data_IF_468826946453
#
_entry.id   IF_468826946453
#
_cell.length_a   1.000
_cell.length_b   1.000
_cell.length_c   1.000
_cell.angle_alpha   90.00
_cell.angle_beta   90.00
_cell.angle_gamma   90.00
#
_symmetry.space_group_name_H-M   'P 1'
#
loop_
_entity.id
_entity.type
_entity.pdbx_description
1 polymer ?
#
# COMPACT_ATOMS: atom_id res chain seq x y z
N UNK A 1 23.95 52.26 24.49
CA UNK A 1 24.64 51.40 23.87
C UNK A 1 24.44 50.18 24.70
N UNK A 2 23.64 49.90 24.64
CA UNK A 2 23.29 49.02 23.58
C UNK A 2 24.16 47.69 23.71
N UNK A 3 23.45 46.68 24.12
CA UNK A 3 23.61 45.31 23.63
C UNK A 3 22.21 44.31 23.75
N UNK A 4 21.71 43.98 22.46
CA UNK A 4 20.03 43.53 22.17
C UNK A 4 20.46 41.90 21.67
N UNK A 5 19.73 41.01 21.50
CA UNK A 5 19.63 40.30 21.56
C UNK A 5 19.98 38.58 22.01
N UNK A 6 19.48 37.75 22.38
CA UNK A 6 19.47 36.48 21.92
C UNK A 6 18.28 35.90 23.08
N UNK A 7 17.01 35.61 22.67
CA UNK A 7 16.29 35.17 21.50
C UNK A 7 16.66 33.56 21.92
N UNK A 8 15.52 33.47 22.99
CA UNK A 8 15.53 31.91 23.18
C UNK A 8 15.16 31.26 21.86
N UNK A 9 16.14 30.26 20.90
CA UNK A 9 15.42 29.72 20.19
C UNK A 9 14.29 28.44 20.68
N UNK A 10 13.31 28.78 20.14
CA UNK A 10 12.23 27.85 20.24
C UNK A 10 12.63 26.75 19.28
N UNK A 11 13.68 25.10 20.25
CA UNK A 11 13.18 24.19 19.48
C UNK A 11 12.39 23.78 18.22
N UNK A 12 12.39 23.99 17.45
CA UNK A 12 11.67 23.48 16.33
C UNK A 12 11.42 21.84 16.28
N UNK A 13 11.46 21.83 17.22
CA UNK A 13 11.34 19.92 17.65
C UNK A 13 9.83 19.80 17.84
N UNK A 14 9.15 20.23 16.76
CA UNK A 14 7.88 20.04 16.37
C UNK A 14 7.38 18.44 16.09
N UNK A 15 6.39 18.01 17.23
CA UNK A 15 5.46 17.17 17.11
C UNK A 15 6.43 15.76 16.19
N UNK A 16 6.62 14.84 17.31
CA UNK A 16 6.44 13.43 16.91
C UNK A 16 5.61 12.98 16.26
N UNK A 17 5.14 13.38 14.44
CA UNK A 17 4.70 12.60 13.80
C UNK A 17 4.96 11.26 14.16
N UNK A 18 3.91 10.34 14.54
CA UNK A 18 4.50 8.55 14.75
C UNK A 18 4.28 7.89 13.37
N UNK A 19 5.59 8.42 12.71
CA UNK A 19 5.72 8.06 11.65
C UNK A 19 6.62 6.59 11.86
N UNK A 20 5.76 5.40 10.94
CA UNK A 20 5.68 4.00 11.42
C UNK A 20 7.83 4.01 10.43
N UNK A 21 8.26 3.00 11.24
CA UNK A 21 10.03 2.73 11.11
C UNK A 21 9.71 2.07 9.72
N UNK A 22 10.95 2.60 8.91
CA UNK A 22 10.99 2.48 7.70
C UNK A 22 11.19 0.84 6.88
N UNK A 23 10.63 0.19 6.67
CA UNK A 23 11.22 -1.14 6.36
C UNK A 23 12.20 -1.21 5.58
N UNK A 24 12.96 -2.49 5.56
CA UNK A 24 14.33 -2.55 4.37
C UNK A 24 13.94 -2.96 3.18
N UNK A 25 14.62 -2.20 2.41
CA UNK A 25 14.04 -2.33 0.92
C UNK A 25 14.16 -3.63 0.10
N UNK A 26 13.92 -4.32 -0.26
CA UNK A 26 14.16 -5.55 -1.08
C UNK A 26 14.62 -5.36 -2.26
N UNK A 27 16.28 -5.74 -2.69
CA UNK A 27 16.62 -5.35 -3.81
C UNK A 27 16.35 -5.52 -4.73
N UNK A 28 16.09 -7.19 -4.93
CA UNK A 28 15.43 -7.96 -6.04
C UNK A 28 14.24 -7.57 -6.69
N UNK A 29 13.42 -7.63 -5.30
CA UNK A 29 11.62 -7.70 -5.65
C UNK A 29 11.02 -6.16 -5.32
N UNK A 30 9.93 -5.66 -6.24
CA UNK A 30 9.15 -4.45 -6.51
C UNK A 30 8.24 -4.91 -5.03
N UNK A 31 7.83 -3.93 -4.40
CA UNK A 31 7.11 -3.45 -3.15
C UNK A 31 5.87 -3.44 -2.96
N UNK A 32 5.10 -3.42 -2.99
CA UNK A 32 3.34 -2.95 -3.27
C UNK A 32 2.77 -3.00 -1.33
N UNK A 33 2.78 -1.29 -1.24
CA UNK A 33 2.05 -1.49 0.30
C UNK A 33 0.48 -1.43 -0.30
N UNK A 34 -0.07 -1.89 0.52
CA UNK A 34 -1.70 -1.87 0.64
C UNK A 34 -2.22 -1.09 1.22
N UNK A 35 -3.18 -0.22 1.10
CA UNK A 35 -3.66 0.86 1.98
C UNK A 35 -5.03 0.64 1.88
N UNK A 36 -5.83 0.56 3.17
CA UNK A 36 -7.11 0.65 3.56
C UNK A 36 -7.50 2.21 3.58
N UNK A 37 -8.92 2.55 3.62
CA UNK A 37 -9.74 3.52 4.09
C UNK A 37 -11.08 3.08 4.17
N UNK A 38 -11.45 4.05 5.70
CA UNK A 38 -13.26 4.20 5.80
C UNK A 38 -13.88 4.92 4.39
N UNK A 39 -14.55 4.91 3.71
CA UNK A 39 -15.03 5.85 2.97
C UNK A 39 -15.79 6.96 3.59
N UNK A 40 -16.20 7.08 5.03
CA UNK A 40 -16.55 7.89 5.97
C UNK A 40 -15.15 8.72 6.38
N UNK A 41 -13.88 8.23 6.92
CA UNK A 41 -13.31 8.89 7.16
C UNK A 41 -11.91 9.58 6.20
N UNK A 42 -12.19 8.89 4.62
CA UNK A 42 -11.36 9.58 3.43
C UNK A 42 -9.63 9.57 4.11
N UNK A 43 -8.95 9.11 4.71
CA UNK A 43 -7.91 8.96 5.04
C UNK A 43 -7.85 7.34 5.05
N UNK A 44 -6.10 7.15 3.82
CA UNK A 44 -5.54 6.25 3.65
C UNK A 44 -4.69 5.60 4.79
N UNK A 45 -4.93 4.52 5.13
CA UNK A 45 -4.43 3.79 6.05
C UNK A 45 -3.05 2.88 5.63
N UNK A 46 -1.89 3.01 5.82
CA UNK A 46 -1.01 1.44 5.38
C UNK A 46 -1.24 0.36 6.38
N UNK A 47 -1.43 -0.72 5.52
CA UNK A 47 -1.81 -2.27 6.13
C UNK A 47 -0.54 -3.11 6.31
N UNK A 48 0.16 -3.26 5.18
CA UNK A 48 0.61 -4.04 5.05
C UNK A 48 1.77 -4.05 3.84
N UNK A 49 3.11 -4.52 3.66
CA UNK A 49 3.99 -4.30 2.52
C UNK A 49 4.22 -5.61 1.68
N UNK A 50 3.55 -6.21 0.86
CA UNK A 50 4.02 -7.56 0.13
C UNK A 50 5.10 -7.03 -0.49
N UNK A 51 6.21 -8.15 -0.64
CA UNK A 51 7.37 -8.48 -1.76
C UNK A 51 6.61 -8.63 -3.21
N UNK A 52 7.08 -7.77 -3.89
CA UNK A 52 6.96 -9.11 -5.33
C UNK A 52 7.08 -10.49 -5.52
N UNK A 53 6.59 -10.86 -6.59
CA UNK A 53 7.31 -12.12 -7.13
C UNK A 53 7.78 -11.63 -8.39
N UNK A 54 8.68 -12.70 -9.26
CA UNK A 54 9.43 -12.74 -10.49
C UNK A 54 8.31 -12.12 -11.63
N UNK A 55 7.32 -12.19 -11.22
CA UNK A 55 5.97 -12.19 -12.63
C UNK A 55 5.41 -10.29 -12.21
N UNK A 56 5.65 -10.12 -10.65
CA UNK A 56 5.41 -8.89 -10.18
C UNK A 56 6.15 -7.90 -11.01
N UNK A 57 7.47 -7.98 -10.78
CA UNK A 57 8.91 -7.59 -11.17
C UNK A 57 8.91 -7.62 -12.73
N UNK A 58 8.80 -8.49 -13.58
CA UNK A 58 8.21 -8.42 -14.72
C UNK A 58 7.15 -7.29 -15.53
N UNK A 59 6.11 -7.16 -14.85
CA UNK A 59 5.02 -6.12 -15.01
C UNK A 59 5.46 -5.16 -15.03
N UNK A 60 6.27 -4.70 -13.73
CA UNK A 60 6.42 -3.18 -13.35
C UNK A 60 7.53 -3.22 -14.09
N UNK A 61 9.02 -3.72 -14.26
CA UNK A 61 9.83 -3.66 -15.15
C UNK A 61 8.90 -2.55 -17.10
N UNK A 62 7.99 -3.81 -17.36
CA UNK A 62 7.57 -3.06 -18.34
C UNK A 62 6.69 -1.85 -18.29
N UNK A 63 6.28 -2.16 -17.45
CA UNK A 63 5.41 -1.19 -17.00
C UNK A 63 6.32 0.57 -16.97
N UNK A 64 7.89 0.03 -16.10
CA UNK A 64 8.44 1.49 -16.43
C UNK A 64 8.90 2.24 -17.52
N UNK A 65 8.87 0.91 -18.12
CA UNK A 65 9.47 1.31 -20.07
C UNK A 65 8.41 1.75 -20.58
N UNK A 66 8.96 3.27 -21.57
CA UNK A 66 7.63 3.91 -22.29
C UNK A 66 6.86 3.36 -23.45
N UNK A 67 7.75 2.25 -23.88
CA UNK A 67 7.34 1.77 -25.25
C UNK A 67 6.27 0.53 -24.72
N UNK A 68 6.39 0.21 -23.57
CA UNK A 68 5.48 -0.88 -22.34
C UNK A 68 4.20 -0.31 -22.00
N UNK A 69 4.15 0.77 -21.77
CA UNK A 69 3.42 1.68 -20.88
C UNK A 69 2.09 2.09 -22.10
N UNK A 70 2.85 2.39 -23.45
CA UNK A 70 1.72 2.79 -24.39
C UNK A 70 1.35 1.89 -25.37
N UNK A 71 1.81 0.79 -25.13
CA UNK A 71 1.45 -0.89 -26.03
C UNK A 71 0.36 -1.18 -24.94
N UNK A 72 0.85 -1.11 -23.47
CA UNK A 72 -0.11 -2.16 -22.87
C UNK A 72 -0.37 -1.65 -21.20
N UNK A 73 0.20 -0.23 -20.86
CA UNK A 73 0.02 0.18 -19.77
C UNK A 73 -1.12 0.22 -18.92
N UNK A 74 -2.61 0.42 -19.69
CA UNK A 74 -3.60 0.00 -19.13
C UNK A 74 -4.19 -1.70 -19.21
N UNK A 75 -3.68 -2.19 -19.94
CA UNK A 75 -3.95 -3.87 -19.67
C UNK A 75 -2.90 -4.13 -18.03
N UNK A 76 -1.79 -3.86 -18.08
CA UNK A 76 -0.64 -4.68 -17.08
C UNK A 76 -1.85 -3.89 -15.93
N UNK A 77 -1.91 -3.05 -15.69
CA UNK A 77 -2.57 -1.88 -14.27
C UNK A 77 -3.97 -2.55 -14.15
N UNK A 78 -4.68 -3.21 -14.74
CA UNK A 78 -5.85 -3.83 -15.25
C UNK A 78 -5.88 -4.96 -14.50
N UNK A 79 -4.10 -5.99 -14.82
CA UNK A 79 -3.89 -7.20 -14.44
C UNK A 79 -3.59 -7.00 -13.05
N UNK A 80 -2.94 -6.00 -12.55
CA UNK A 80 -2.04 -5.80 -11.26
C UNK A 80 -3.42 -5.37 -10.30
N UNK A 81 -4.04 -4.54 -10.52
CA UNK A 81 -4.98 -4.11 -9.53
C UNK A 81 -6.26 -5.48 -9.77
N UNK A 82 -6.38 -6.16 -10.75
CA UNK A 82 -7.60 -7.18 -10.39
C UNK A 82 -6.43 -8.31 -9.32
N UNK A 83 -5.31 -8.75 -9.53
CA UNK A 83 -4.98 -9.65 -8.83
C UNK A 83 -4.65 -9.56 -7.60
N UNK A 84 -4.55 -8.26 -7.42
CA UNK A 84 -4.90 -7.97 -5.64
C UNK A 84 -6.18 -7.96 -5.22
N UNK A 85 -6.88 -7.64 -6.23
CA UNK A 85 -8.33 -6.82 -5.78
C UNK A 85 -9.21 -8.65 -5.57
N UNK A 86 -8.59 -9.83 -6.39
CA UNK A 86 -9.09 -10.96 -6.17
C UNK A 86 -8.47 -11.65 -4.54
N UNK A 87 -6.90 -11.29 -4.71
CA UNK A 87 -6.35 -11.54 -3.47
C UNK A 87 -7.24 -11.03 -1.79
N UNK A 88 -7.55 -9.54 -1.81
CA UNK A 88 -7.74 -8.84 -0.92
C UNK A 88 -9.60 -9.42 -0.75
N UNK A 89 -10.01 -9.36 -2.03
CA UNK A 89 -11.80 -9.66 -1.17
C UNK A 89 -12.00 -11.13 -1.35
N UNK A 90 -10.95 -12.42 -1.49
CA UNK A 90 -11.26 -13.31 -0.78
C UNK A 90 -11.22 -13.69 0.63
N UNK A 91 -10.26 -12.93 1.21
CA UNK A 91 -10.00 -13.01 2.68
C UNK A 91 -10.36 -11.65 3.36
N UNK A 92 -11.22 -10.70 2.70
CA UNK A 92 -12.25 -9.65 3.00
C UNK A 92 -12.64 -9.42 4.30
N UNK A 93 -13.04 -10.67 4.55
CA UNK A 93 -14.25 -10.32 6.00
C UNK A 93 -13.35 -10.70 7.25
N UNK A 94 -12.12 -11.31 6.76
CA UNK A 94 -10.83 -11.93 7.44
C UNK A 94 -9.87 -10.66 8.00
N UNK A 95 -9.18 -10.30 6.74
CA UNK A 95 -8.77 -8.97 6.97
C UNK A 95 -9.62 -8.00 7.93
N UNK A 96 -11.14 -7.21 7.43
CA UNK A 96 -11.66 -6.85 7.92
C UNK A 96 -11.69 -6.84 9.52
N UNK A 97 -11.89 -7.89 9.72
CA UNK A 97 -11.89 -8.22 11.44
C UNK A 97 -10.96 -7.57 12.31
N UNK A 98 -10.10 -8.42 11.41
CA UNK A 98 -8.29 -7.84 11.89
C UNK A 98 -7.69 -6.02 12.01
N UNK A 99 -8.54 -5.70 10.93
CA UNK A 99 -8.48 -4.02 11.10
C UNK A 99 -8.83 -3.56 11.63
N UNK A 100 -10.25 -3.96 12.21
CA UNK A 100 -11.20 -3.45 13.18
C UNK A 100 -10.16 -4.08 14.63
N UNK A 101 -9.75 -5.03 14.70
CA UNK A 101 -9.10 -5.31 16.11
C UNK A 101 -8.18 -4.41 16.49
N UNK A 102 -7.18 -3.88 15.18
CA UNK A 102 -5.96 -3.77 14.78
C UNK A 102 -5.76 -1.82 15.31
N UNK A 103 -7.12 -1.59 14.83
CA UNK A 103 -7.03 0.51 14.21
C UNK A 103 -8.47 0.33 14.97
N UNK A 104 -8.47 0.38 16.29
CA UNK A 104 -10.15 1.34 16.98
C UNK A 104 -10.73 2.60 16.17
N UNK A 105 -10.34 3.47 15.62
CA UNK A 105 -11.01 3.91 14.67
C UNK A 105 -11.82 3.44 13.38
N UNK A 106 -11.55 2.18 12.76
CA UNK A 106 -11.91 1.53 12.11
C UNK A 106 -13.29 0.87 12.32
N UNK A 107 -13.17 0.50 14.08
CA UNK A 107 -13.99 -0.66 14.81
C UNK A 107 -15.90 -0.10 14.24
N UNK A 108 -15.80 1.14 14.11
CA UNK A 108 -17.51 0.98 13.21
C UNK A 108 -17.63 1.58 11.78
N UNK A 109 -16.20 1.30 11.28
CA UNK A 109 -16.26 1.16 9.53
C UNK A 109 -17.45 0.28 8.54
N UNK A 110 -18.41 0.36 8.14
CA UNK A 110 -19.26 -0.27 7.10
C UNK A 110 -19.16 -0.73 6.16
N UNK A 111 -17.77 0.15 5.08
CA UNK A 111 -17.69 0.54 3.91
C UNK A 111 -16.25 0.80 4.37
N UNK A 112 -15.06 -0.38 3.82
CA UNK A 112 -14.27 0.25 3.14
C UNK A 112 -13.81 0.00 1.95
N UNK A 113 -12.58 0.62 1.75
CA UNK A 113 -12.23 0.61 0.35
C UNK A 113 -10.36 0.41 0.50
N UNK A 114 -10.20 -0.01 -0.39
CA UNK A 114 -8.43 -1.18 -0.74
C UNK A 114 -8.06 -0.29 -1.69
N UNK A 115 -6.61 -0.07 -2.00
CA UNK A 115 -5.60 0.67 -2.37
C UNK A 115 -4.61 -0.30 -2.39
N UNK A 116 -3.59 0.54 -3.67
CA UNK A 116 -2.38 -0.42 -3.87
C UNK A 116 -1.46 0.91 -4.34
N UNK A 117 -0.21 0.72 -3.52
CA UNK A 117 1.16 1.74 -4.20
C UNK A 117 2.23 1.10 -4.62
N UNK A 118 3.19 1.12 -5.55
CA UNK A 118 4.39 0.45 -5.71
C UNK A 118 5.33 1.20 -5.13
N UNK A 119 6.15 0.84 -3.83
CA UNK A 119 7.12 1.40 -3.40
C UNK A 119 8.24 2.16 -4.27
N UNK A 120 8.92 3.42 -3.62
CA UNK A 120 9.84 3.93 -4.31
C UNK A 120 11.20 3.32 -3.56
N UNK A 121 11.86 2.85 -4.31
CA UNK A 121 13.19 2.50 -4.00
C UNK A 121 14.09 3.35 -3.40
N UNK A 122 14.25 4.80 -4.05
CA UNK A 122 14.57 5.94 -4.41
C UNK A 122 14.68 6.80 -3.21
N UNK A 123 13.18 6.86 -2.77
CA UNK A 123 12.53 7.95 -1.44
C UNK A 123 11.98 6.20 -0.33
N UNK A 124 12.71 5.53 0.30
CA UNK A 124 11.81 4.42 1.11
C UNK A 124 11.32 4.89 2.03
N UNK A 125 11.56 6.24 2.68
CA UNK A 125 10.31 6.48 3.82
C UNK A 125 9.27 6.74 3.77
N UNK A 126 8.96 6.93 2.15
CA UNK A 126 7.55 7.54 1.97
C UNK A 126 6.15 6.26 1.83
N UNK A 127 7.21 4.80 2.06
CA UNK A 127 5.93 4.05 1.90
C UNK A 127 4.71 4.17 2.28
N UNK A 128 4.36 4.40 3.19
CA UNK A 128 3.28 4.82 4.15
C UNK A 128 2.54 6.43 3.96
N UNK A 129 2.74 6.82 2.87
CA UNK A 129 1.99 8.79 2.32
C UNK A 129 1.47 8.12 1.79
N UNK A 130 0.05 8.36 1.37
CA UNK A 130 -1.14 8.10 1.14
C UNK A 130 -1.11 8.80 -0.72
N UNK A 131 0.06 8.83 -1.21
CA UNK A 131 -0.02 9.55 -2.28
C UNK A 131 0.42 8.27 -3.31
N UNK A 132 0.34 8.40 -4.58
CA UNK A 132 0.30 7.59 -5.87
C UNK A 132 -0.41 6.19 -5.34
N UNK A 133 -2.09 6.35 -4.58
CA UNK A 133 -2.36 4.74 -4.32
C UNK A 133 -3.37 4.87 -5.51
N UNK A 134 -3.22 3.64 -6.20
CA UNK A 134 -4.00 3.04 -7.49
C UNK A 134 -5.24 2.67 -6.44
N UNK A 135 -6.67 3.02 -6.96
CA UNK A 135 -7.61 2.37 -6.04
C UNK A 135 -8.31 1.30 -6.30
N UNK A 136 -8.56 0.40 -6.08
CA UNK A 136 -8.69 -0.88 -6.08
C UNK A 136 -10.76 -1.04 -6.01
N UNK A 137 -11.23 -1.36 -7.73
CA UNK A 137 -12.87 -1.21 -7.76
C UNK A 137 -13.23 -2.11 -6.86
N UNK A 138 -14.42 -2.28 -6.33
CA UNK A 138 -15.43 -2.86 -5.52
C UNK A 138 -15.53 -3.95 -6.15
N UNK A 139 -15.77 -5.33 -5.54
CA UNK A 139 -15.90 -6.42 -6.01
C UNK A 139 -16.66 -6.63 -7.19
N UNK A 140 -17.81 -5.96 -7.86
CA UNK A 140 -18.72 -6.22 -8.22
C UNK A 140 -18.16 -5.69 -9.77
N UNK A 141 -16.71 -4.54 -9.90
CA UNK A 141 -16.13 -3.74 -10.72
C UNK A 141 -15.54 -4.84 -11.62
N UNK A 142 -14.55 -5.73 -10.95
CA UNK A 142 -13.32 -6.56 -10.81
C UNK A 142 -13.39 -6.96 -12.38
N UNK A 143 -12.57 -6.78 -13.52
CA UNK A 143 -12.53 -7.24 -14.50
C UNK A 143 -12.37 -9.16 -14.49
N UNK A 144 -12.72 -10.06 -15.73
CA UNK A 144 -13.51 -11.60 -15.38
C UNK A 144 -12.16 -12.53 -15.94
N UNK A 145 -11.72 -12.22 -16.28
CA UNK A 145 -10.30 -13.19 -16.31
C UNK A 145 -8.71 -13.18 -15.81
N UNK A 146 -8.94 -13.51 -14.34
CA UNK A 146 -7.55 -13.69 -13.35
C UNK A 146 -6.37 -14.23 -14.14
N UNK A 147 -4.97 -13.75 -13.46
CA UNK A 147 -4.01 -14.31 -13.77
C UNK A 147 -3.73 -15.13 -12.20
N UNK A 148 -4.26 -16.64 -12.19
CA UNK A 148 -4.44 -17.49 -11.11
C UNK A 148 -2.83 -17.29 -10.89
N UNK A 149 -1.94 -17.84 -11.20
CA UNK A 149 -1.15 -17.19 -10.76
C UNK A 149 0.02 -16.28 -9.81
N UNK A 150 -0.59 -15.45 -10.02
CA UNK A 150 -0.06 -14.25 -9.58
C UNK A 150 -0.78 -13.54 -8.46
N UNK A 151 -2.45 -14.16 -8.44
CA UNK A 151 -3.48 -14.43 -7.64
C UNK A 151 -2.87 -15.10 -6.03
N UNK A 152 -2.75 -16.20 -6.55
CA UNK A 152 -2.11 -17.40 -5.36
C UNK A 152 -0.94 -16.55 -4.76
N UNK A 153 0.46 -16.47 -5.42
CA UNK A 153 1.69 -15.34 -5.10
C UNK A 153 1.12 -14.92 -4.04
N UNK A 154 0.23 -13.42 -4.85
CA UNK A 154 0.34 -12.77 -3.57
C UNK A 154 -0.32 -13.06 -2.94
N UNK A 155 -1.30 -13.90 -2.60
CA UNK A 155 -2.61 -14.33 -1.59
C UNK A 155 -1.32 -14.82 -0.18
N UNK A 156 -0.61 -15.78 -0.99
CA UNK A 156 0.28 -16.06 0.27
C UNK A 156 1.74 -15.56 0.53
N UNK A 157 1.47 -14.56 -0.22
CA UNK A 157 2.93 -13.24 0.10
C UNK A 157 1.84 -12.25 1.40
N UNK A 158 0.80 -11.95 1.18
CA UNK A 158 0.08 -11.08 1.86
C UNK A 158 -1.30 -12.14 3.10
N UNK A 159 -1.14 -13.09 2.93
CA UNK A 159 -1.38 -13.75 4.06
C UNK A 159 -0.25 -14.24 5.52
N UNK A 160 1.29 -13.88 5.05
CA UNK A 160 2.23 -14.42 5.69
C UNK A 160 2.11 -13.14 6.51
N UNK A 161 1.97 -11.42 5.75
CA UNK A 161 2.26 -10.42 6.91
C UNK A 161 0.84 -10.24 7.37
N UNK A 162 0.20 -10.59 7.07
CA UNK A 162 -1.18 -11.04 7.82
C UNK A 162 -1.11 -11.67 9.50
N UNK A 163 0.23 -12.66 9.42
CA UNK A 163 0.41 -13.42 10.49
C UNK A 163 1.38 -12.83 11.15
N UNK A 164 2.11 -11.89 11.00
CA UNK A 164 3.45 -11.04 11.39
C UNK A 164 3.69 -10.14 11.93
N UNK A 165 2.09 -9.26 11.70
CA UNK A 165 2.01 -8.27 12.53
C UNK A 165 1.38 -8.64 14.10
N UNK A 166 2.70 -9.26 14.80
CA UNK A 166 1.85 -9.01 16.43
C UNK A 166 3.22 -7.30 16.45
N UNK A 167 2.81 -6.70 17.06
CA UNK A 167 2.92 -5.16 17.51
C UNK A 167 4.09 -5.01 18.53
#
# INVERSE_FOLDING_TARGET
REKKMRGGEKDPEKAVRNIPPTPPVDPQNEEFVIFVRSKMQRTWLPMSMVKGGWQANAIIANQRNEFGKKLFGGALDDTLVRNIASAIYQDSDKIVQKLRSQIPQLKHTKQFEFGFKIRDRDVPDDWWKPEGITRIPPKEDIPKTPIENFGDWFQGSFGKIGAGMKA
#
